data_IF_435231989312
#
_entry.id   IF_435231989312
#
_cell.length_a   1.000
_cell.length_b   1.000
_cell.length_c   1.000
_cell.angle_alpha   90.00
_cell.angle_beta   90.00
_cell.angle_gamma   90.00
#
_symmetry.space_group_name_H-M   'P 1'
#
loop_
_entity.id
_entity.type
_entity.pdbx_description
1 polymer ?
#
# COMPACT_ATOMS: atom_id res chain seq x y z
N UNK A 1 -6.12 -17.71 6.66
CA UNK A 1 -6.25 -16.37 5.92
C UNK A 1 -5.71 -15.50 7.48
N UNK A 2 -5.13 -14.78 7.24
CA UNK A 2 -4.04 -13.73 8.51
C UNK A 2 -4.86 -12.43 7.89
N UNK A 3 -5.99 -12.27 8.60
CA UNK A 3 -6.47 -10.66 8.81
C UNK A 3 -5.07 -9.67 9.52
N UNK A 4 -4.71 -9.34 8.64
CA UNK A 4 -3.53 -8.36 8.80
C UNK A 4 -4.72 -7.16 9.22
N UNK A 5 -5.46 -6.97 10.28
CA UNK A 5 -6.47 -5.57 10.66
C UNK A 5 -5.66 -4.39 10.94
N UNK A 6 -4.46 -4.32 10.41
CA UNK A 6 -3.78 -3.23 10.95
C UNK A 6 -3.91 -2.64 10.02
N UNK A 7 -4.94 -1.32 9.86
CA UNK A 7 -5.31 -0.39 8.60
C UNK A 7 -4.34 0.26 8.57
N UNK A 8 -3.19 0.36 7.36
CA UNK A 8 -2.19 1.13 7.25
C UNK A 8 -2.70 2.93 7.84
N UNK A 9 -1.80 3.69 7.94
CA UNK A 9 -1.80 5.42 8.18
C UNK A 9 -0.91 6.51 7.19
N UNK A 10 -1.32 7.60 6.96
CA UNK A 10 -0.67 8.17 5.92
C UNK A 10 0.94 8.46 6.52
N UNK A 11 1.81 7.93 5.81
CA UNK A 11 3.39 8.03 6.28
C UNK A 11 3.74 6.85 6.99
N UNK A 12 3.08 5.21 6.65
CA UNK A 12 3.26 4.00 6.97
C UNK A 12 4.29 3.73 5.85
N UNK A 13 5.56 2.76 5.83
CA UNK A 13 6.31 2.50 4.56
C UNK A 13 5.33 1.04 4.80
N UNK A 14 5.24 0.56 3.26
CA UNK A 14 5.20 -0.40 2.93
C UNK A 14 5.60 -1.11 2.00
N UNK A 15 5.58 -2.24 1.35
CA UNK A 15 5.94 -2.84 0.00
C UNK A 15 4.78 -3.65 -0.65
N UNK A 16 5.29 -3.24 -2.00
CA UNK A 16 4.22 -3.85 -3.15
C UNK A 16 3.77 -5.85 -2.72
N UNK A 17 2.84 -6.50 -1.98
CA UNK A 17 2.72 -7.50 -1.57
C UNK A 17 2.77 -8.42 -3.19
N UNK A 18 1.84 -7.80 -4.20
CA UNK A 18 1.54 -8.78 -5.56
C UNK A 18 2.77 -7.52 -6.48
N UNK A 19 2.73 -8.40 -8.02
CA UNK A 19 3.08 -7.62 -9.00
C UNK A 19 1.77 -6.44 -9.33
N UNK A 20 1.96 -5.21 -8.99
CA UNK A 20 0.83 -3.98 -9.22
C UNK A 20 1.18 -3.60 -10.66
N UNK A 21 0.23 -2.31 -11.28
CA UNK A 21 0.39 -1.67 -12.17
C UNK A 21 1.64 -1.10 -12.35
N UNK A 22 2.75 -1.29 -13.49
CA UNK A 22 3.64 -0.70 -13.46
C UNK A 22 4.62 -0.91 -12.09
N UNK A 23 4.59 -1.55 -11.02
CA UNK A 23 5.37 -1.38 -9.46
C UNK A 23 5.36 -3.55 -9.20
N UNK A 24 6.69 -4.04 -9.18
CA UNK A 24 6.94 -5.14 -9.15
C UNK A 24 6.36 -5.18 -7.85
N UNK A 25 6.24 -6.85 -7.28
CA UNK A 25 6.05 -7.18 -5.96
C UNK A 25 7.42 -6.67 -4.99
N UNK A 26 7.60 -6.37 -3.68
CA UNK A 26 8.61 -6.26 -3.25
C UNK A 26 8.70 -4.48 -3.22
N UNK A 27 8.18 -4.20 -4.16
CA UNK A 27 8.63 -2.57 -4.51
C UNK A 27 8.04 -1.66 -3.22
N UNK A 28 9.08 -0.77 -2.58
CA UNK A 28 9.20 -0.45 -1.30
C UNK A 28 8.10 1.04 -1.75
N UNK A 29 7.07 1.48 -0.71
CA UNK A 29 6.55 2.70 -0.96
C UNK A 29 5.94 3.37 0.23
N UNK A 30 5.22 4.40 0.16
CA UNK A 30 4.89 5.07 1.12
C UNK A 30 3.46 5.53 0.74
N UNK A 31 2.71 5.14 2.02
CA UNK A 31 1.40 5.31 2.08
C UNK A 31 1.06 7.28 2.36
N UNK A 32 0.76 7.71 1.22
CA UNK A 32 0.49 9.37 0.79
C UNK A 32 -1.20 9.95 1.45
N UNK A 33 -1.97 9.27 1.18
CA UNK A 33 -3.28 8.91 1.55
C UNK A 33 -4.09 7.68 1.92
N UNK A 34 -4.92 8.23 2.83
CA UNK A 34 -5.79 7.19 3.52
C UNK A 34 -6.83 7.32 2.91
N UNK A 35 -7.90 6.74 1.63
CA UNK A 35 -9.74 7.17 1.52
C UNK A 35 -10.40 6.26 1.73
N UNK A 36 -11.27 6.51 1.76
CA UNK A 36 -12.44 5.72 2.32
C UNK A 36 -14.12 5.70 2.95
N UNK A 37 -15.23 6.07 2.64
CA UNK A 37 -16.28 6.42 3.67
C UNK A 37 -16.57 4.66 3.54
N UNK A 38 -17.04 3.82 2.93
CA UNK A 38 -17.47 2.57 2.51
C UNK A 38 -16.46 1.62 2.65
N UNK A 39 -15.32 1.86 1.64
CA UNK A 39 -13.74 0.77 1.40
C UNK A 39 -12.66 1.95 1.66
N UNK A 40 -11.52 1.08 2.17
CA UNK A 40 -10.69 1.74 2.35
C UNK A 40 -10.07 1.39 1.40
N UNK A 41 -9.27 2.63 0.85
CA UNK A 41 -7.93 2.74 -0.78
C UNK A 41 -6.60 3.49 -0.44
N UNK A 42 -5.92 2.76 -0.30
CA UNK A 42 -4.67 3.63 -0.26
C UNK A 42 -4.14 4.17 -1.49
N UNK A 43 -3.61 5.77 -1.51
CA UNK A 43 -2.68 6.07 -2.06
C UNK A 43 -1.00 5.90 -1.76
N UNK A 44 -0.51 5.65 -2.46
CA UNK A 44 1.13 5.07 -2.26
C UNK A 44 1.99 5.40 -3.55
N UNK A 45 3.06 6.53 -3.03
CA UNK A 45 4.11 6.61 -3.86
C UNK A 45 5.12 5.28 -3.42
N UNK A 46 5.76 4.66 -4.88
CA UNK A 46 6.51 3.46 -4.53
C UNK A 46 7.88 4.11 -5.37
N UNK A 47 8.87 3.98 -4.60
CA UNK A 47 10.35 4.23 -4.40
C UNK A 47 10.94 3.78 -6.86
N UNK A 48 10.12 3.41 -7.47
CA UNK A 48 10.28 3.11 -8.69
C UNK A 48 9.63 4.62 -9.65
N UNK A 49 9.11 5.32 -8.83
CA UNK A 49 8.34 6.21 -9.07
C UNK A 49 7.14 6.46 -10.04
N UNK A 50 6.38 5.37 -9.77
CA UNK A 50 4.87 5.22 -9.96
C UNK A 50 4.05 5.42 -8.49
N UNK A 51 2.98 6.28 -8.66
CA UNK A 51 2.26 6.83 -8.10
C UNK A 51 1.25 5.80 -8.45
N UNK A 52 0.31 5.30 -7.76
CA UNK A 52 -1.03 4.39 -7.08
C UNK A 52 -1.98 5.02 -6.41
N UNK A 53 -3.11 5.25 -6.60
CA UNK A 53 -4.24 5.90 -6.10
C UNK A 53 -5.06 5.30 -5.55
N UNK A 54 -5.26 3.87 -5.74
CA UNK A 54 -6.76 3.13 -5.29
C UNK A 54 -6.15 1.44 -5.42
N UNK A 55 -5.51 1.68 -3.96
CA UNK A 55 -4.77 0.09 -3.89
C UNK A 55 -5.50 -0.13 -2.48
N UNK A 56 -5.79 -0.93 -2.25
CA UNK A 56 -6.73 -2.47 -1.57
C UNK A 56 -5.28 -2.34 -0.19
N UNK A 57 -5.62 -2.44 0.93
CA UNK A 57 -4.86 -2.73 1.36
C UNK A 57 -4.30 -4.46 2.09
N UNK A 58 -5.21 -5.17 1.01
CA UNK A 58 -4.56 -6.85 1.10
C UNK A 58 -3.77 -6.72 -0.56
N UNK A 59 -3.16 -6.00 -0.79
CA UNK A 59 -2.31 -5.66 -1.83
C UNK A 59 -0.64 -5.14 -1.41
N UNK A 60 -1.13 -4.47 -0.10
CA UNK A 60 0.14 -4.22 0.74
C UNK A 60 0.48 -4.69 1.87
N UNK A 61 2.07 -4.87 1.91
CA UNK A 61 2.31 -5.71 2.92
C UNK A 61 3.15 -4.38 4.17
N UNK A 62 2.94 -4.57 5.73
CA UNK A 62 3.91 -3.71 6.26
C UNK A 62 5.38 -4.12 6.67
N UNK A 63 6.01 -2.91 6.33
CA UNK A 63 7.42 -3.55 6.69
C UNK A 63 7.52 -3.30 8.07
N UNK A 64 7.37 -4.92 8.88
CA UNK A 64 8.02 -4.75 10.34
C UNK A 64 9.58 -4.15 10.28
N UNK A 65 9.60 -2.78 11.05
CA UNK A 65 10.84 -2.13 12.06
C UNK A 65 11.69 -2.93 12.19
#
# INVERSE_FOLDING_TARGET
MAKNSDTFRKGSKVLAAIDLRGVPSGTEGVIRMVAGITWTRYRVDFANGVTLGSIDGSHLRGRAA
#
